data_IF_698624406592
#
_entry.id   IF_698624406592
#
_cell.length_a   1.000
_cell.length_b   1.000
_cell.length_c   1.000
_cell.angle_alpha   90.00
_cell.angle_beta   90.00
_cell.angle_gamma   90.00
#
_symmetry.space_group_name_H-M   'P 1'
#
loop_
_entity.id
_entity.type
_entity.pdbx_description
1 polymer ?
#
# COMPACT_ATOMS: atom_id res chain seq x y z
N UNK A 1 19.06 2.00 -10.30
CA UNK A 1 18.11 3.60 -9.54
C UNK A 1 17.19 3.30 -8.65
N UNK A 2 16.29 1.99 -8.69
CA UNK A 2 15.07 1.43 -8.08
C UNK A 2 16.02 1.73 -6.47
N UNK A 3 16.74 0.45 -6.58
CA UNK A 3 17.47 -0.22 -5.51
C UNK A 3 18.10 1.30 -4.67
N UNK A 4 18.23 1.89 -5.15
CA UNK A 4 18.74 3.51 -4.19
C UNK A 4 17.42 4.45 -4.17
N UNK A 5 16.88 4.45 -4.66
CA UNK A 5 15.31 4.90 -4.37
C UNK A 5 14.44 4.45 -3.15
N UNK A 6 14.54 2.93 -3.03
CA UNK A 6 14.09 2.68 -1.96
C UNK A 6 14.88 2.56 -1.04
N UNK A 7 16.19 2.54 -0.83
CA UNK A 7 16.95 3.03 0.72
C UNK A 7 16.94 4.03 0.92
N UNK A 8 16.94 5.32 0.34
CA UNK A 8 16.36 6.64 0.65
C UNK A 8 14.93 6.45 0.86
N UNK A 9 13.97 5.85 0.48
CA UNK A 9 12.78 5.97 1.15
C UNK A 9 12.75 5.44 2.51
N UNK A 10 13.45 4.43 2.57
CA UNK A 10 13.50 4.14 4.18
C UNK A 10 14.35 4.79 5.36
N UNK A 11 14.93 5.86 4.94
CA UNK A 11 15.56 6.65 5.64
C UNK A 11 14.70 7.92 5.89
N UNK A 12 14.09 8.38 4.92
CA UNK A 12 13.93 9.64 4.76
C UNK A 12 12.57 9.99 4.22
N UNK A 13 11.83 10.61 5.10
CA UNK A 13 10.07 10.82 5.13
C UNK A 13 9.60 11.59 4.13
N UNK A 14 8.28 11.22 3.35
CA UNK A 14 7.72 11.75 2.32
C UNK A 14 8.21 11.44 1.12
N UNK A 15 8.53 10.08 1.43
CA UNK A 15 9.05 9.47 -0.35
C UNK A 15 10.33 10.62 -0.90
N UNK A 16 11.28 10.73 -0.15
CA UNK A 16 12.29 11.76 -0.72
C UNK A 16 13.26 10.96 -1.53
N UNK A 17 13.23 9.81 -2.08
CA UNK A 17 13.94 9.38 -2.68
C UNK A 17 13.20 8.77 -4.44
N UNK A 18 11.66 9.10 -4.06
CA UNK A 18 11.00 9.45 -5.65
C UNK A 18 11.74 10.52 -5.72
N UNK A 19 11.78 12.04 -5.47
CA UNK A 19 12.45 13.25 -5.65
C UNK A 19 13.56 13.14 -5.87
N UNK A 20 14.76 12.37 -5.46
CA UNK A 20 15.41 12.14 -5.58
C UNK A 20 16.06 11.57 -7.25
N UNK A 21 15.22 10.60 -7.11
CA UNK A 21 14.66 10.02 -8.83
C UNK A 21 14.00 10.65 -10.00
N UNK A 22 13.31 11.73 -9.46
CA UNK A 22 12.88 12.66 -10.29
C UNK A 22 13.66 13.45 -10.48
N UNK A 23 14.26 14.20 -10.23
CA UNK A 23 15.87 14.65 -10.25
C UNK A 23 16.62 14.66 -10.65
N UNK A 24 17.00 13.06 -11.01
CA UNK A 24 17.70 12.34 -12.01
C UNK A 24 17.54 12.32 -12.96
N UNK A 25 16.19 11.85 -13.20
CA UNK A 25 15.66 11.81 -14.89
C UNK A 25 15.44 12.47 -15.06
N UNK A 26 14.97 13.56 -14.55
CA UNK A 26 15.81 14.97 -15.42
C UNK A 26 16.39 15.49 -15.42
N UNK A 27 17.48 15.40 -14.75
CA UNK A 27 18.97 15.86 -15.33
C UNK A 27 19.31 15.23 -16.51
N UNK A 28 19.49 13.71 -16.14
CA UNK A 28 20.10 12.54 -17.18
C UNK A 28 19.07 12.21 -18.39
N UNK A 29 18.04 12.42 -18.57
CA UNK A 29 17.09 12.09 -19.53
C UNK A 29 16.02 12.74 -20.12
N UNK A 30 16.46 14.45 -19.60
CA UNK A 30 15.54 15.70 -19.61
C UNK A 30 13.72 15.37 -19.50
N UNK A 31 13.33 14.52 -18.36
CA UNK A 31 12.27 13.95 -18.24
C UNK A 31 11.61 15.07 -17.54
N UNK A 32 10.27 15.56 -18.05
CA UNK A 32 9.36 16.26 -17.43
C UNK A 32 8.86 16.21 -16.40
N UNK A 33 9.09 16.90 -15.27
CA UNK A 33 8.54 16.69 -13.99
C UNK A 33 7.58 15.88 -13.63
N UNK A 34 6.15 16.54 -14.50
CA UNK A 34 4.93 16.47 -14.46
C UNK A 34 4.59 14.97 -15.18
N UNK A 35 5.52 14.03 -15.80
CA UNK A 35 5.07 13.04 -16.56
C UNK A 35 5.51 11.85 -15.45
N UNK A 36 6.66 12.27 -14.53
CA UNK A 36 7.14 11.55 -13.54
C UNK A 36 6.14 11.37 -12.32
N UNK A 37 5.72 12.57 -11.74
CA UNK A 37 4.48 12.76 -11.08
C UNK A 37 3.24 12.11 -11.62
N UNK A 38 3.02 11.95 -12.79
CA UNK A 38 1.74 11.34 -13.21
C UNK A 38 1.97 9.80 -12.96
N UNK A 39 3.37 9.47 -13.84
CA UNK A 39 3.24 8.00 -13.42
C UNK A 39 3.77 7.49 -12.03
N UNK A 40 4.18 7.78 -10.91
CA UNK A 40 4.57 7.70 -9.70
C UNK A 40 3.16 7.73 -8.97
N UNK A 41 2.28 8.70 -9.02
CA UNK A 41 0.84 8.76 -8.29
C UNK A 41 -0.23 7.42 -8.89
N UNK A 42 0.07 7.42 -10.42
CA UNK A 42 -1.11 7.02 -11.24
C UNK A 42 -1.21 5.22 -10.54
N UNK A 43 0.80 4.59 -10.22
CA UNK A 43 0.86 3.93 -9.66
C UNK A 43 0.58 3.14 -8.64
N UNK A 44 0.54 4.57 -7.60
CA UNK A 44 0.38 4.33 -5.78
C UNK A 44 -1.04 4.26 -5.75
N UNK A 45 -1.87 4.96 -6.75
CA UNK A 45 -3.69 4.93 -6.58
C UNK A 45 -3.87 3.50 -7.43
N UNK A 46 -3.37 3.14 -8.03
CA UNK A 46 -3.43 1.29 -8.45
C UNK A 46 -2.96 0.42 -7.34
N UNK A 47 -2.05 0.81 -6.50
CA UNK A 47 -1.65 -0.30 -5.75
C UNK A 47 -2.39 -0.19 -4.09
N UNK A 48 -3.14 1.38 -3.75
CA UNK A 48 -4.11 1.44 -3.08
C UNK A 48 -5.34 0.88 -3.27
N UNK A 49 -5.83 0.63 -4.79
CA UNK A 49 -6.95 0.39 -5.31
C UNK A 49 -7.21 -1.48 -5.08
N UNK A 50 -5.94 -1.85 -5.48
CA UNK A 50 -6.11 -2.93 -5.27
C UNK A 50 -5.87 -3.78 -4.09
N UNK A 51 -4.68 -2.79 -3.15
CA UNK A 51 -5.29 -3.00 -1.63
C UNK A 51 -6.26 -3.14 -1.34
N UNK A 52 -6.89 -2.22 -1.27
CA UNK A 52 -8.24 -2.01 -0.87
C UNK A 52 -9.06 -2.58 -1.05
N UNK A 53 -9.28 -3.22 -2.02
CA UNK A 53 -10.08 -4.42 -2.78
C UNK A 53 -10.05 -6.28 -2.03
N UNK A 54 -8.61 -6.24 -2.20
CA UNK A 54 -7.86 -7.30 -1.42
C UNK A 54 -8.42 -6.97 0.52
N UNK A 55 -8.04 -5.90 1.22
CA UNK A 55 -8.33 -6.02 2.09
C UNK A 55 -9.78 -6.15 2.26
N UNK A 56 -10.88 -5.42 1.73
CA UNK A 56 -12.25 -5.81 1.89
C UNK A 56 -12.66 -7.08 1.30
N UNK A 57 -12.15 -8.10 0.58
CA UNK A 57 -12.13 -9.55 0.21
C UNK A 57 -11.61 -10.60 1.58
N UNK A 58 -10.87 -10.09 2.02
CA UNK A 58 -10.14 -11.18 2.64
C UNK A 58 -10.96 -10.65 4.40
N UNK A 59 -11.65 -9.50 4.54
CA UNK A 59 -12.33 -9.29 5.40
C UNK A 59 -13.28 -9.52 5.70
N UNK A 60 -14.26 -9.17 4.56
CA UNK A 60 -15.43 -9.93 4.18
C UNK A 60 -15.47 -11.66 4.33
N UNK A 61 -14.02 -12.24 4.14
CA UNK A 61 -13.93 -13.80 4.25
C UNK A 61 -14.06 -14.22 5.71
N UNK A 62 -13.14 -12.99 6.48
CA UNK A 62 -12.91 -13.81 8.00
C UNK A 62 -14.32 -13.77 8.86
N UNK A 63 -15.29 -12.40 8.37
CA UNK A 63 -16.56 -12.42 8.91
C UNK A 63 -17.19 -13.18 8.54
N UNK A 64 -17.67 -13.75 7.44
CA UNK A 64 -18.33 -15.17 7.03
C UNK A 64 -17.92 -16.52 7.97
N UNK A 65 -16.39 -16.32 8.16
CA UNK A 65 -16.31 -17.69 8.71
C UNK A 65 -16.28 -17.65 10.13
N UNK A 66 -16.69 -16.41 10.80
CA UNK A 66 -16.38 -15.75 12.59
C UNK A 66 -18.29 -16.35 12.50
N UNK A 67 -19.37 -16.21 11.67
CA UNK A 67 -20.82 -16.16 11.53
C UNK A 67 -20.93 -17.66 11.46
N UNK A 68 -20.51 -17.84 10.53
CA UNK A 68 -20.60 -19.82 11.23
C UNK A 68 -20.60 -20.52 11.79
N UNK A 69 -19.20 -19.96 12.73
CA UNK A 69 -19.10 -20.67 13.91
C UNK A 69 -19.88 -20.19 15.26
N UNK A 70 -20.89 -18.99 15.52
CA UNK A 70 -21.65 -18.83 16.30
C UNK A 70 -23.02 -19.28 16.22
N UNK A 71 -23.31 -19.69 15.00
CA UNK A 71 -24.52 -20.49 14.82
C UNK A 71 -24.32 -21.94 15.47
N UNK A 72 -23.29 -22.79 15.19
CA UNK A 72 -23.29 -23.94 15.51
C UNK A 72 -23.09 -24.46 16.92
N UNK A 73 -22.36 -22.94 17.57
CA UNK A 73 -23.12 -22.72 19.46
C UNK A 73 -24.10 -22.37 19.64
N UNK A 74 -25.02 -21.97 18.87
CA UNK A 74 -26.42 -21.71 19.58
C UNK A 74 -27.46 -22.95 20.26
N UNK A 75 -26.79 -24.05 20.02
CA UNK A 75 -27.28 -25.58 20.53
C UNK A 75 -27.07 -25.38 21.63
N UNK A 76 -25.84 -25.42 22.65
CA UNK A 76 -25.34 -25.27 23.59
C UNK A 76 -25.39 -24.55 25.14
N UNK A 77 -26.87 -24.17 24.92
CA UNK A 77 -27.58 -23.28 26.11
C UNK A 77 -26.79 -22.29 26.64
N UNK A 78 -25.81 -21.57 26.13
CA UNK A 78 -24.95 -20.45 26.41
C UNK A 78 -25.95 -19.15 26.20
N UNK A 79 -26.18 -18.53 27.16
CA UNK A 79 -26.98 -17.59 27.41
C UNK A 79 -26.53 -16.20 25.98
N UNK A 80 -27.35 -15.37 25.60
CA UNK A 80 -27.72 -14.54 24.34
C UNK A 80 -26.14 -13.01 24.82
N UNK A 81 -26.42 -13.24 26.30
CA UNK A 81 -25.52 -11.84 26.71
C UNK A 81 -24.32 -12.28 27.21
N UNK A 82 -23.80 -13.48 27.39
CA UNK A 82 -22.49 -13.84 26.86
C UNK A 82 -21.61 -13.55 25.70
N UNK A 83 -22.66 -14.06 25.07
CA UNK A 83 -22.46 -13.63 23.42
C UNK A 83 -22.42 -12.20 22.88
N UNK A 84 -22.93 -11.50 23.76
CA UNK A 84 -23.18 -10.23 23.07
C UNK A 84 -22.03 -9.04 23.81
N UNK A 85 -21.22 -9.98 24.55
CA UNK A 85 -20.02 -9.27 24.99
C UNK A 85 -18.98 -9.41 23.59
N UNK A 86 -19.82 -8.34 23.06
CA UNK A 86 -18.48 -8.26 21.66
C UNK A 86 -17.23 -7.71 22.03
N UNK A 87 -16.17 -9.12 22.06
CA UNK A 87 -15.28 -8.84 21.79
C UNK A 87 -14.51 -7.06 21.39
N UNK A 88 -13.93 -6.69 21.66
CA UNK A 88 -13.08 -5.38 21.29
C UNK A 88 -12.61 -5.86 19.78
N UNK A 89 -12.25 -6.73 19.53
CA UNK A 89 -11.77 -7.20 18.73
C UNK A 89 -12.38 -7.33 17.04
N UNK A 90 -13.66 -7.48 17.59
CA UNK A 90 -14.69 -7.52 16.12
C UNK A 90 -15.11 -6.36 15.58
N UNK A 91 -15.42 -5.05 16.38
CA UNK A 91 -15.12 -3.52 15.95
C UNK A 91 -14.51 -3.16 15.94
N UNK A 92 -13.40 -3.77 15.78
CA UNK A 92 -12.02 -3.31 15.10
C UNK A 92 -11.32 -3.66 13.83
N UNK A 93 -12.16 -4.83 13.65
CA UNK A 93 -11.92 -5.01 12.18
C UNK A 93 -13.36 -4.45 11.14
N UNK A 94 -14.05 -4.13 11.52
CA UNK A 94 -15.34 -3.82 10.82
C UNK A 94 -14.94 -2.33 10.49
N UNK A 95 -14.33 -1.89 11.78
CA UNK A 95 -14.24 -0.33 11.45
C UNK A 95 -12.87 -0.05 10.02
N UNK A 96 -11.63 -1.16 10.55
CA UNK A 96 -10.68 -1.33 9.47
C UNK A 96 -11.33 -1.50 7.87
N UNK A 97 -11.77 -3.11 7.58
CA UNK A 97 -12.95 -3.22 6.59
C UNK A 97 -13.46 -1.88 5.86
N UNK A 98 -14.57 -0.71 6.64
CA UNK A 98 -14.87 0.08 6.01
C UNK A 98 -14.45 1.00 5.57
N UNK A 99 -13.06 1.22 6.58
CA UNK A 99 -11.82 2.39 5.98
C UNK A 99 -11.01 2.20 4.73
N UNK A 100 -11.11 0.95 4.59
CA UNK A 100 -10.30 0.22 3.73
C UNK A 100 -11.33 0.56 2.08
N UNK A 101 -12.41 0.29 2.17
CA UNK A 101 -13.96 0.26 1.46
C UNK A 101 -13.90 1.75 1.00
N UNK A 102 -13.94 2.71 1.97
CA UNK A 102 -13.85 3.72 1.79
C UNK A 102 -12.95 4.72 0.83
N UNK A 103 -11.51 4.16 1.16
CA UNK A 103 -10.16 4.40 0.53
C UNK A 103 -10.43 4.35 -0.75
N UNK A 104 -10.88 2.51 -1.06
CA UNK A 104 -11.38 2.57 -2.49
C UNK A 104 -12.28 3.15 -3.13
N UNK A 105 -13.50 3.46 -2.53
CA UNK A 105 -14.05 4.49 -3.64
C UNK A 105 -13.62 5.43 -3.61
N UNK A 106 -12.60 6.09 -2.89
CA UNK A 106 -12.39 7.65 -2.85
C UNK A 106 -11.02 7.16 -4.33
N UNK A 107 -10.54 6.23 -4.46
CA UNK A 107 -9.44 6.19 -5.12
C UNK A 107 -9.97 5.78 -6.52
N UNK A 108 -11.05 4.88 -6.85
CA UNK A 108 -12.04 4.89 -7.87
C UNK A 108 -12.28 6.18 -8.50
N UNK A 109 -13.28 6.95 -7.41
CA UNK A 109 -13.84 8.29 -7.95
C UNK A 109 -12.18 9.24 -8.51
N UNK A 110 -11.38 9.22 -7.66
CA UNK A 110 -10.16 9.95 -8.21
C UNK A 110 -9.91 9.69 -9.52
N UNK A 111 -9.53 8.06 -9.98
CA UNK A 111 -9.50 7.47 -11.11
C UNK A 111 -10.39 7.77 -12.21
N UNK A 112 -11.55 7.87 -12.02
CA UNK A 112 -12.42 7.98 -12.85
C UNK A 112 -13.08 9.03 -13.28
N UNK A 113 -13.06 10.36 -12.27
CA UNK A 113 -12.75 11.87 -12.47
C UNK A 113 -12.03 12.41 -13.66
N UNK A 114 -13.47 12.48 -15.10
CA UNK A 114 -12.67 13.08 -16.14
C UNK A 114 -12.37 14.57 -15.89
N UNK A 115 -11.47 15.54 -16.61
CA UNK A 115 -11.24 16.60 -16.38
C UNK A 115 -12.27 17.95 -17.17
N UNK A 116 -13.65 16.94 -17.58
CA UNK A 116 -14.90 17.69 -18.29
C UNK A 116 -15.90 17.57 -16.81
N UNK A 117 -16.03 16.69 -15.75
CA UNK A 117 -16.59 16.88 -14.72
C UNK A 117 -16.27 17.84 -13.74
N UNK A 118 -14.97 18.07 -13.64
CA UNK A 118 -14.62 19.28 -12.76
C UNK A 118 -15.04 20.83 -13.87
N UNK A 119 -15.44 20.71 -14.62
CA UNK A 119 -15.72 21.68 -15.71
C UNK A 119 -17.38 21.67 -15.31
N UNK A 120 -17.83 20.97 -15.74
CA UNK A 120 -19.45 20.66 -14.81
C UNK A 120 -19.75 21.55 -13.86
N UNK A 121 -18.86 21.38 -12.78
CA UNK A 121 -18.97 21.11 -11.49
C UNK A 121 -18.99 22.63 -11.01
N UNK A 122 -18.43 23.88 -12.37
CA UNK A 122 -18.00 25.06 -12.31
C UNK A 122 -16.96 25.37 -11.41
N UNK A 123 -15.95 24.35 -11.41
CA UNK A 123 -14.43 24.64 -10.92
C UNK A 123 -13.53 24.58 -12.01
N UNK A 124 -13.86 24.70 -13.64
CA UNK A 124 -13.16 25.08 -14.61
C UNK A 124 -11.98 26.36 -14.29
N UNK A 125 -12.66 27.65 -13.35
CA UNK A 125 -11.73 28.55 -13.13
C UNK A 125 -10.82 28.58 -12.07
N UNK A 126 -11.20 26.92 -11.32
CA UNK A 126 -9.63 26.97 -10.03
C UNK A 126 -8.22 26.81 -10.77
N UNK A 127 -8.38 26.22 -12.67
CA UNK A 127 -6.73 26.20 -13.29
C UNK A 127 -6.15 27.22 -13.36
N UNK A 128 -6.45 28.52 -13.05
CA UNK A 128 -5.98 29.73 -12.78
C UNK A 128 -5.04 30.38 -11.80
N UNK A 129 -5.61 29.33 -10.54
CA UNK A 129 -4.97 28.94 -9.10
C UNK A 129 -3.68 27.98 -9.44
N UNK A 130 -2.64 28.80 -8.99
CA UNK A 130 -1.17 28.38 -9.25
C UNK A 130 -0.69 27.31 -8.64
N UNK A 131 -1.27 26.98 -7.10
CA UNK A 131 -1.30 25.95 -6.63
C UNK A 131 -2.11 24.61 -6.90
N UNK A 132 -2.80 24.72 -8.08
CA UNK A 132 -3.75 23.63 -8.59
C UNK A 132 -3.31 23.21 -9.86
N UNK A 133 -2.51 23.75 -10.33
CA UNK A 133 -1.86 23.37 -11.99
C UNK A 133 -1.19 22.06 -12.14
N UNK A 134 -0.54 21.61 -10.91
CA UNK A 134 0.04 20.45 -10.90
C UNK A 134 -0.74 19.18 -10.91
N UNK A 135 -2.12 19.48 -10.14
CA UNK A 135 -3.29 18.31 -10.05
C UNK A 135 -3.53 18.43 -11.23
N UNK A 136 -4.08 19.33 -12.51
CA UNK A 136 -4.46 19.14 -13.55
C UNK A 136 -3.79 18.81 -14.37
N UNK A 137 -2.28 19.25 -13.84
CA UNK A 137 -1.43 18.70 -15.10
C UNK A 137 -1.16 17.20 -15.01
N UNK A 138 -1.26 16.86 -13.71
CA UNK A 138 -1.37 15.20 -13.12
C UNK A 138 -2.17 14.31 -14.06
N UNK A 139 -3.97 15.08 -13.91
CA UNK A 139 -4.73 14.83 -14.34
C UNK A 139 -4.97 14.17 -16.31
N UNK A 140 -4.34 15.01 -17.04
CA UNK A 140 -4.29 15.17 -17.92
C UNK A 140 -2.90 14.00 -18.34
N UNK A 141 -2.31 13.49 -17.93
CA UNK A 141 -0.87 12.41 -17.90
C UNK A 141 -1.76 11.28 -17.35
N UNK A 142 -2.61 11.54 -16.09
CA UNK A 142 -3.07 10.13 -15.74
C UNK A 142 -4.22 9.74 -16.94
N UNK A 143 -4.93 10.58 -17.51
CA UNK A 143 -5.72 10.06 -18.65
C UNK A 143 -5.05 9.79 -19.98
N UNK A 144 -4.03 10.43 -20.33
CA UNK A 144 -3.44 9.69 -21.80
C UNK A 144 -2.79 8.04 -21.36
N UNK A 145 -2.34 8.07 -19.71
CA UNK A 145 -1.58 6.67 -19.76
C UNK A 145 -2.70 5.71 -19.52
N UNK A 146 -4.08 6.35 -19.21
CA UNK A 146 -5.46 5.22 -19.56
C UNK A 146 -5.81 5.20 -20.74
N UNK A 147 -5.39 5.99 -21.83
CA UNK A 147 -5.57 5.61 -23.00
C UNK A 147 -4.89 4.39 -23.85
N UNK A 148 -3.83 4.07 -22.79
CA UNK A 148 -2.91 2.95 -23.63
C UNK A 148 -2.93 1.31 -22.56
N UNK A 149 -4.28 1.15 -23.03
CA UNK A 149 -4.55 -0.43 -22.37
C UNK A 149 -3.47 -1.37 -22.30
N UNK A 150 -2.61 -1.86 -23.49
CA UNK A 150 -1.72 -2.03 -23.37
C UNK A 150 -0.26 -2.18 -22.37
N UNK A 151 -0.21 -0.65 -21.97
CA UNK A 151 0.97 0.15 -20.62
C UNK A 151 0.07 -0.14 -19.93
N UNK A 152 -1.08 0.25 -19.58
CA UNK A 152 -1.91 0.20 -18.00
C UNK A 152 -1.98 -1.19 -17.73
N UNK A 153 -1.81 -2.14 -18.59
CA UNK A 153 -1.91 -3.93 -18.29
C UNK A 153 -0.45 -4.05 -17.67
N UNK A 154 0.59 -3.53 -18.40
CA UNK A 154 1.92 -4.08 -17.94
C UNK A 154 2.10 -3.18 -16.24
N UNK A 155 1.61 -2.10 -15.96
CA UNK A 155 1.65 -1.24 -14.79
C UNK A 155 0.75 -2.34 -13.68
N UNK A 156 -0.58 -2.31 -14.61
CA UNK A 156 -0.91 -3.29 -13.28
C UNK A 156 -0.44 -5.16 -12.70
N UNK A 157 0.17 -5.36 -14.04
CA UNK A 157 0.27 -6.67 -13.73
C UNK A 157 1.93 -6.30 -12.96
N UNK A 158 2.58 -5.16 -13.00
CA UNK A 158 3.79 -5.29 -12.36
C UNK A 158 3.45 -4.79 -10.83
N UNK A 159 2.06 -3.94 -10.43
CA UNK A 159 1.55 -3.71 -9.13
C UNK A 159 1.31 -5.11 -8.67
N UNK A 160 0.83 -5.47 -9.25
CA UNK A 160 0.10 -6.87 -8.68
C UNK A 160 1.12 -7.75 -8.41
N UNK A 161 2.54 -7.98 -9.06
CA UNK A 161 3.65 -8.85 -8.76
C UNK A 161 4.05 -8.35 -7.67
N UNK A 162 4.24 -7.10 -7.50
CA UNK A 162 5.03 -6.38 -5.95
C UNK A 162 3.84 -6.69 -5.06
N UNK A 163 2.33 -6.52 -5.18
CA UNK A 163 1.85 -6.41 -3.73
C UNK A 163 1.68 -8.23 -3.50
N UNK A 164 2.08 -9.50 -4.14
CA UNK A 164 2.37 -10.71 -4.09
C UNK A 164 3.59 -10.99 -3.45
N UNK A 165 4.75 -9.94 -4.01
CA UNK A 165 5.89 -10.23 -3.39
C UNK A 165 6.04 -9.70 -1.75
N UNK A 166 5.53 -8.09 -1.40
CA UNK A 166 4.95 -8.20 -0.04
C UNK A 166 3.83 -8.76 0.55
N UNK A 167 3.10 -10.13 0.32
CA UNK A 167 2.40 -10.65 1.02
C UNK A 167 3.36 -11.87 1.58
N UNK A 168 4.70 -12.42 0.26
CA UNK A 168 5.20 -13.35 0.70
C UNK A 168 6.65 -13.28 1.72
N UNK A 169 6.67 -11.92 1.73
CA UNK A 169 7.77 -10.91 2.90
C UNK A 169 7.16 -11.05 4.31
N UNK A 170 5.88 -10.84 4.51
CA UNK A 170 4.67 -10.77 5.17
C UNK A 170 4.64 -12.00 5.83
N UNK A 171 4.40 -13.08 5.14
CA UNK A 171 4.29 -14.41 5.56
C UNK A 171 5.14 -15.11 6.14
N UNK A 172 6.58 -14.62 5.26
CA UNK A 172 7.80 -15.23 5.97
C UNK A 172 8.30 -14.66 7.29
N UNK A 173 8.11 -13.36 7.42
CA UNK A 173 8.38 -13.13 8.84
C UNK A 173 7.53 -13.17 9.82
N UNK A 174 6.04 -13.80 9.57
CA UNK A 174 5.34 -14.46 10.62
C UNK A 174 5.81 -15.51 10.55
N UNK A 175 6.13 -16.55 9.56
CA UNK A 175 6.67 -17.54 9.88
C UNK A 175 8.05 -17.57 10.88
N UNK A 176 8.35 -16.48 10.56
CA UNK A 176 9.85 -16.72 11.34
C UNK A 176 9.68 -16.64 12.77
N UNK A 177 8.81 -15.92 12.86
CA UNK A 177 8.01 -15.39 14.56
C UNK A 177 7.62 -16.77 15.26
N UNK A 178 7.60 -17.82 14.38
CA UNK A 178 6.77 -19.03 15.20
C UNK A 178 5.43 -19.30 14.78
N UNK A 179 4.67 -18.35 14.51
CA UNK A 179 3.09 -17.64 14.33
C UNK A 179 2.61 -18.02 12.77
N UNK A 180 1.77 -19.38 12.41
CA UNK A 180 1.47 -19.25 11.20
C UNK A 180 0.12 -18.55 11.30
N UNK A 181 0.20 -17.64 10.16
CA UNK A 181 -1.06 -16.23 9.82
C UNK A 181 -2.03 -17.54 9.16
N UNK A 182 -2.86 -17.16 8.93
CA UNK A 182 -4.04 -17.64 7.79
C UNK A 182 -3.73 -16.84 6.37
N UNK A 183 -4.22 -17.36 5.13
CA UNK A 183 -4.17 -16.74 4.24
C UNK A 183 -5.00 -15.01 3.86
N UNK A 184 -5.80 -15.10 4.44
CA UNK A 184 -6.68 -14.28 4.62
C UNK A 184 -6.19 -12.96 5.90
N UNK A 185 -5.41 -13.34 6.70
CA UNK A 185 -4.88 -12.55 7.75
C UNK A 185 -3.76 -12.00 7.57
N UNK A 186 -2.73 -12.50 6.33
CA UNK A 186 -1.68 -12.19 5.93
C UNK A 186 -2.30 -11.35 5.11
N UNK A 187 -2.82 -11.53 3.27
CA UNK A 187 -3.84 -10.21 2.87
C UNK A 187 -4.43 -9.19 3.63
N UNK A 188 -4.42 -9.51 5.02
CA UNK A 188 -5.22 -8.08 5.50
C UNK A 188 -4.00 -7.09 6.00
N UNK A 189 -3.02 -7.54 6.45
CA UNK A 189 -1.65 -7.00 7.11
C UNK A 189 -1.18 -6.25 6.00
N UNK A 190 -1.09 -6.93 4.79
CA UNK A 190 -0.30 -6.61 3.79
C UNK A 190 -0.82 -5.15 3.44
N UNK A 191 -2.53 -5.33 2.90
CA UNK A 191 -2.93 -4.25 2.77
C UNK A 191 -2.92 -3.36 3.50
N UNK A 192 -3.24 -3.08 4.71
CA UNK A 192 -3.42 -2.39 5.56
C UNK A 192 -1.78 -1.32 5.64
N UNK A 193 -0.67 -2.36 5.80
CA UNK A 193 0.49 -1.82 5.47
C UNK A 193 0.92 -1.18 3.82
N UNK A 194 0.39 -1.60 2.70
CA UNK A 194 0.41 -0.72 2.05
C UNK A 194 -0.43 0.77 2.50
N UNK A 195 -1.36 0.42 2.71
CA UNK A 195 -2.62 1.96 2.75
C UNK A 195 -1.55 2.72 3.90
N UNK A 196 -0.96 2.18 5.06
CA UNK A 196 -0.17 3.00 5.76
C UNK A 196 1.06 3.50 5.14
N UNK A 197 1.84 3.03 4.49
CA UNK A 197 2.84 3.36 4.06
C UNK A 197 2.67 4.51 2.49
N UNK A 198 1.84 4.87 2.18
CA UNK A 198 1.19 5.48 1.45
C UNK A 198 0.88 6.87 2.19
N UNK A 199 0.94 6.73 3.28
CA UNK A 199 0.95 8.25 3.89
C UNK A 199 2.18 8.82 4.03
N UNK A 200 3.35 7.85 4.07
CA UNK A 200 4.80 8.68 4.41
C UNK A 200 4.41 9.29 5.41
N UNK A 201 4.06 9.06 6.62
CA UNK A 201 4.10 10.15 7.92
C UNK A 201 5.35 9.60 8.58
N UNK A 202 5.36 8.27 8.11
CA UNK A 202 6.88 8.03 9.68
C UNK A 202 7.84 7.22 8.23
N UNK A 203 9.18 7.27 8.46
CA UNK A 203 10.18 6.92 7.57
C UNK A 203 10.08 5.38 7.83
N UNK A 204 10.15 4.71 6.43
CA UNK A 204 9.53 3.36 6.24
C UNK A 204 8.37 2.65 6.60
N UNK A 205 7.04 4.09 7.39
CA UNK A 205 5.96 3.16 8.06
C UNK A 205 6.11 3.28 9.31
N UNK A 206 7.53 3.39 9.76
CA UNK A 206 7.76 2.79 11.54
C UNK A 206 6.66 3.05 11.91
N UNK A 207 6.49 1.93 13.35
CA UNK A 207 5.43 2.81 14.05
C UNK A 207 3.87 1.70 13.60
N UNK A 208 3.55 2.82 12.38
CA UNK A 208 2.16 2.42 11.67
C UNK A 208 1.87 1.02 11.28
N UNK A 209 3.19 0.70 10.58
CA UNK A 209 2.83 -1.18 10.18
C UNK A 209 2.99 -2.24 11.28
N UNK A 210 3.62 -1.75 12.20
CA UNK A 210 3.01 -2.51 13.57
C UNK A 210 2.47 -2.44 14.56
N UNK A 211 1.26 -1.19 14.45
CA UNK A 211 0.55 -0.87 15.00
C UNK A 211 -0.68 -1.74 14.39
N UNK A 212 -0.39 -1.77 12.65
CA UNK A 212 -1.56 -2.19 12.21
C UNK A 212 -1.60 -3.75 12.13
N UNK A 213 -0.28 -4.58 12.24
CA UNK A 213 -0.30 -5.71 12.48
C UNK A 213 0.03 -6.35 13.54
N UNK A 214 -0.06 -5.62 14.62
CA UNK A 214 -0.96 -5.85 16.16
C UNK A 214 -2.54 -5.67 16.15
N UNK A 215 -2.94 -4.94 15.58
CA UNK A 215 -4.25 -4.87 15.25
C UNK A 215 -4.87 -5.61 14.54
N UNK A 216 -4.47 -6.46 13.12
CA UNK A 216 -5.13 -7.43 12.70
C UNK A 216 -4.34 -8.86 13.29
N UNK A 217 -3.27 -8.75 13.92
CA UNK A 217 -3.01 -10.01 14.75
C UNK A 217 -3.53 -10.33 16.09
N UNK A 218 -4.40 -9.43 16.80
CA UNK A 218 -5.37 -8.99 17.85
C UNK A 218 -6.54 -10.21 17.26
N UNK A 219 -7.16 -9.31 16.12
CA UNK A 219 -8.63 -10.26 15.34
C UNK A 219 -8.30 -11.71 15.46
N UNK A 220 -6.69 -12.09 14.85
CA UNK A 220 -6.88 -13.80 15.05
C UNK A 220 -6.38 -14.11 16.24
N UNK A 221 -6.67 -14.15 17.13
CA UNK A 221 -5.65 -14.16 18.52
C UNK A 221 -4.75 -14.06 19.13
N UNK A 222 -3.52 -13.39 18.21
CA UNK A 222 -2.24 -13.35 18.36
C UNK A 222 -1.49 -12.61 19.16
N UNK A 223 -1.07 -12.59 19.90
CA UNK A 223 -0.16 -11.92 21.34
C UNK A 223 0.57 -10.97 20.41
N UNK A 224 0.18 -9.81 20.61
CA UNK A 224 0.97 -8.15 19.94
C UNK A 224 2.61 -8.48 20.13
N UNK A 225 2.98 -8.80 21.05
CA UNK A 225 4.48 -9.06 20.80
C UNK A 225 4.94 -9.63 19.41
N UNK A 226 4.45 -10.83 19.07
CA UNK A 226 4.55 -11.67 17.66
C UNK A 226 4.19 -10.41 16.44
N UNK A 227 3.38 -9.61 16.30
CA UNK A 227 3.47 -8.88 15.75
C UNK A 227 4.49 -7.53 15.31
N UNK A 228 5.22 -6.98 16.47
CA UNK A 228 5.99 -6.23 16.62
C UNK A 228 7.07 -7.29 16.11
N UNK A 229 7.49 -8.04 16.43
CA UNK A 229 8.71 -9.00 15.98
C UNK A 229 8.00 -9.02 14.51
N UNK A 230 7.41 -9.33 14.02
CA UNK A 230 7.38 -9.55 12.74
C UNK A 230 7.05 -8.44 11.68
N UNK A 231 7.16 -7.33 12.56
CA UNK A 231 7.66 -6.20 11.32
C UNK A 231 8.87 -6.01 11.42
N UNK A 232 9.95 -5.83 12.46
CA UNK A 232 10.98 -6.06 12.73
C UNK A 232 11.68 -6.82 12.17
N UNK A 233 11.63 -8.23 11.98
CA UNK A 233 11.81 -9.40 10.86
C UNK A 233 12.01 -8.39 9.43
N UNK A 234 10.48 -8.41 8.86
CA UNK A 234 10.57 -7.98 7.63
C UNK A 234 11.08 -6.45 7.47
N UNK A 235 11.63 -5.87 8.18
CA UNK A 235 12.32 -4.69 7.88
C UNK A 235 13.67 -4.79 8.15
N UNK A 236 13.82 -5.81 9.10
CA UNK A 236 15.81 -5.92 9.20
C UNK A 236 16.27 -6.98 7.99
N UNK A 237 15.16 -7.93 7.12
CA UNK A 237 15.53 -8.17 6.12
C UNK A 237 15.65 -7.29 4.95
N UNK A 238 14.59 -6.55 4.80
CA UNK A 238 14.82 -5.78 3.96
C UNK A 238 15.59 -4.45 3.80
N UNK A 239 15.93 -3.74 4.78
CA UNK A 239 17.37 -3.36 5.19
C UNK A 239 18.74 -3.76 4.78
N UNK A 240 18.82 -5.14 5.53
CA UNK A 240 19.76 -6.38 4.75
C UNK A 240 20.01 -6.37 3.25
N UNK A 241 18.75 -6.30 2.44
CA UNK A 241 18.84 -6.49 1.18
C UNK A 241 19.48 -5.96 0.77
N UNK A 242 18.76 -4.12 0.77
CA UNK A 242 18.86 -2.79 0.32
C UNK A 242 20.47 -2.82 0.69
N UNK A 243 21.06 -2.89 1.95
CA UNK A 243 22.24 -2.78 1.96
C UNK A 243 23.49 -3.44 1.39
N UNK A 244 22.85 -5.06 0.82
CA UNK A 244 23.89 -6.11 -0.03
C UNK A 244 23.55 -5.23 -1.30
N UNK A 245 22.57 -4.94 -2.27
CA UNK A 245 21.97 -5.00 -3.53
C UNK A 245 22.38 -3.27 -4.00
N UNK A 246 22.58 -2.41 -2.99
CA UNK A 246 23.29 -1.07 -3.15
C UNK A 246 24.77 -0.76 -3.42
N UNK A 247 25.42 -1.49 -2.85
CA UNK A 247 27.05 -1.54 -3.56
C UNK A 247 26.86 -2.00 -5.53
N UNK A 248 26.67 -3.11 -5.40
CA UNK A 248 26.14 -3.92 -6.60
C UNK A 248 25.49 -2.90 -7.48
N UNK A 249 24.59 -2.02 -7.68
CA UNK A 249 23.65 -1.26 -8.19
C UNK A 249 24.33 -0.01 -8.18
N UNK A 250 25.37 0.63 -7.34
CA UNK A 250 26.27 1.34 -7.74
C UNK A 250 27.66 1.24 -8.39
N UNK A 251 28.36 0.61 -8.14
CA UNK A 251 29.34 -0.22 -9.05
C UNK A 251 28.77 -0.62 -10.64
N UNK A 252 27.46 -1.13 -10.85
CA UNK A 252 27.00 -0.97 -12.16
C UNK A 252 26.92 0.22 -13.01
N UNK A 253 26.43 1.51 -12.11
CA UNK A 253 26.37 2.56 -12.43
C UNK A 253 27.73 3.13 -13.12
N UNK A 254 28.88 3.09 -12.60
CA UNK A 254 30.05 3.71 -12.24
C UNK A 254 30.58 2.98 -13.72
N UNK A 255 30.36 1.88 -14.10
CA UNK A 255 31.06 1.20 -14.59
C UNK A 255 30.51 1.53 -16.25
N UNK A 256 28.73 1.42 -16.31
CA UNK A 256 28.40 2.45 -17.28
C UNK A 256 29.03 3.86 -17.69
N UNK A 257 28.91 4.87 -16.54
CA UNK A 257 29.48 6.37 -16.95
C UNK A 257 30.67 6.43 -17.60
N UNK A 258 31.82 5.20 -17.39
CA UNK A 258 32.92 5.30 -17.98
C UNK A 258 33.12 4.74 -19.58
N UNK A 259 31.96 4.20 -20.22
CA UNK A 259 31.66 3.80 -21.27
C UNK A 259 31.40 4.88 -22.25
N UNK A 260 30.77 5.84 -21.94
CA UNK A 260 30.19 6.90 -22.40
C UNK A 260 30.88 8.82 -22.34
#
# INVERSE_FOLDING_TARGET
MAVMTTAINTVVPLHGGAAARALYLKRQHDLHLSSFAATFIGYNILRLFIASAAACAAGGWLLTRRGGAAEGLSGSGLTAAELSATSPATAGLEGLVAIAGALALAAIVGCLMRPAWLGRLGLGGLEQYRLLKPLFTFQAGWHELMRCPRFLMKVLALVMLQIVAELVVVWAAWAAVGVSLSAAAVVLVTSFGILVGLTGLTPGGLGLVELVSVAVGTTVAVEPAHGIAAGLVARGVSLAVIAAATPIALAGMMAYRRRG
#
